data_IF_287360959488
#
_entry.id   IF_287360959488
#
_cell.length_a   1.000
_cell.length_b   1.000
_cell.length_c   1.000
_cell.angle_alpha   90.00
_cell.angle_beta   90.00
_cell.angle_gamma   90.00
#
_symmetry.space_group_name_H-M   'P 1'
#
loop_
_entity.id
_entity.type
_entity.pdbx_description
1 polymer ?
#
# COMPACT_ATOMS: atom_id res chain seq x y z
N UNK A 1 14.85 1.98 0.89
CA UNK A 1 16.09 3.06 0.39
C UNK A 1 16.05 4.34 0.34
N UNK A 2 17.19 5.04 -0.01
CA UNK A 2 17.53 6.62 -0.30
C UNK A 2 17.90 7.08 -1.27
N UNK A 3 17.19 7.74 -2.41
CA UNK A 3 17.72 8.55 -3.53
C UNK A 3 17.60 9.87 -3.67
N UNK A 4 18.42 10.08 -4.56
CA UNK A 4 18.46 11.97 -4.74
C UNK A 4 18.68 12.28 -6.20
N UNK A 5 17.73 13.13 -6.62
CA UNK A 5 17.53 13.43 -7.64
C UNK A 5 17.22 15.01 -7.65
N UNK A 6 18.48 15.69 -8.33
CA UNK A 6 18.83 17.26 -8.14
C UNK A 6 19.42 17.58 -6.84
N UNK A 7 18.52 18.46 -6.13
CA UNK A 7 18.54 18.68 -5.04
C UNK A 7 17.41 18.50 -3.94
N UNK A 8 16.59 17.21 -4.22
CA UNK A 8 16.07 16.59 -3.59
C UNK A 8 16.49 15.08 -3.31
N UNK A 9 16.29 15.07 -1.79
CA UNK A 9 16.45 13.73 -1.44
C UNK A 9 15.31 13.04 -0.61
N UNK A 10 14.76 11.42 -1.19
CA UNK A 10 13.29 10.91 -0.79
C UNK A 10 14.03 9.64 0.04
N UNK A 11 13.15 9.22 0.73
CA UNK A 11 12.98 7.81 1.08
C UNK A 11 12.12 6.60 0.35
N UNK A 12 12.44 5.87 -0.32
CA UNK A 12 11.31 4.99 -0.78
C UNK A 12 12.22 3.34 -0.88
N UNK A 13 10.58 2.50 -0.88
CA UNK A 13 10.79 1.10 -0.68
C UNK A 13 10.79 0.96 -2.67
N UNK A 14 11.84 0.26 -2.88
CA UNK A 14 11.78 -0.63 -4.42
C UNK A 14 11.06 -1.59 -4.64
N UNK A 15 10.14 -2.04 -5.39
CA UNK A 15 8.81 -3.21 -5.63
C UNK A 15 9.97 -3.64 -6.95
N UNK A 16 10.25 -4.66 -7.05
CA UNK A 16 11.00 -5.01 -7.77
C UNK A 16 10.01 -5.44 -9.44
N UNK A 17 10.31 -6.25 -10.29
CA UNK A 17 9.45 -6.24 -11.52
C UNK A 17 9.35 -7.83 -11.80
N UNK A 18 9.74 -8.64 -10.91
CA UNK A 18 9.85 -10.19 -11.37
C UNK A 18 9.82 -10.92 -9.66
N UNK A 19 9.28 -9.82 -8.80
CA UNK A 19 10.17 -10.73 -7.49
C UNK A 19 8.43 -10.18 -6.41
N UNK A 20 7.77 -10.67 -5.94
CA UNK A 20 6.59 -10.09 -5.10
C UNK A 20 7.28 -10.15 -4.37
N UNK A 21 7.05 -8.36 -3.40
CA UNK A 21 7.82 -8.18 -2.62
C UNK A 21 7.08 -7.34 -1.69
N UNK A 22 6.69 -7.62 -0.09
CA UNK A 22 5.94 -7.26 0.96
C UNK A 22 6.74 -6.10 1.81
N UNK A 23 5.71 -4.97 1.98
CA UNK A 23 5.87 -4.31 3.06
C UNK A 23 4.99 -4.76 4.57
N UNK A 24 5.04 -3.98 5.58
CA UNK A 24 4.35 -4.42 6.50
C UNK A 24 4.49 -3.00 7.14
N UNK A 25 3.14 -2.72 7.56
CA UNK A 25 2.43 -1.18 8.12
C UNK A 25 1.59 -1.68 9.73
N UNK A 26 1.93 -1.15 10.98
CA UNK A 26 0.94 -1.73 12.02
C UNK A 26 0.35 0.00 12.40
N UNK A 27 -0.58 -0.19 13.07
CA UNK A 27 -1.75 0.77 13.64
C UNK A 27 -2.27 0.11 14.64
N UNK A 28 -3.15 1.15 14.71
CA UNK A 28 -4.09 0.54 16.51
C UNK A 28 -5.46 1.70 15.93
N UNK A 29 -6.47 1.02 16.32
CA UNK A 29 -7.89 1.65 16.28
C UNK A 29 -8.25 2.10 17.47
N UNK A 30 -8.31 3.49 17.86
CA UNK A 30 -8.42 3.66 19.78
C UNK A 30 -9.98 3.36 19.74
N UNK A 31 -9.87 2.58 21.23
CA UNK A 31 -11.33 2.32 21.89
C UNK A 31 -12.09 3.58 22.24
N UNK A 32 -13.39 2.88 21.45
CA UNK A 32 -14.63 3.74 22.13
C UNK A 32 -14.89 4.26 20.16
N UNK A 33 -14.34 4.02 19.45
CA UNK A 33 -14.36 4.44 18.04
C UNK A 33 -14.55 3.27 17.03
N UNK A 34 -16.24 3.96 16.42
CA UNK A 34 -16.94 3.09 15.14
C UNK A 34 -16.33 3.67 14.01
N UNK A 35 -15.59 2.92 13.06
CA UNK A 35 -14.90 3.01 11.92
C UNK A 35 -16.16 2.79 10.85
N UNK A 36 -16.71 4.10 10.23
CA UNK A 36 -17.49 4.28 8.94
C UNK A 36 -17.18 3.95 7.96
N UNK A 37 -15.58 4.23 7.48
CA UNK A 37 -14.58 3.80 6.19
C UNK A 37 -13.06 4.26 6.15
N UNK A 38 -12.65 3.38 5.54
CA UNK A 38 -11.57 3.46 5.41
C UNK A 38 -11.00 3.41 3.62
N UNK A 39 -10.05 4.29 3.38
CA UNK A 39 -9.18 4.38 2.35
C UNK A 39 -7.56 4.24 2.33
N UNK A 40 -6.96 4.09 1.56
CA UNK A 40 -5.57 4.14 1.03
C UNK A 40 -5.06 5.13 0.20
N UNK A 41 -4.18 6.00 0.82
CA UNK A 41 -3.55 6.86 -0.07
C UNK A 41 -2.23 6.27 -0.54
N UNK A 42 -1.75 6.17 -1.73
CA UNK A 42 -0.83 6.24 -2.23
C UNK A 42 0.13 7.39 -2.64
N UNK A 43 1.51 7.17 -2.71
CA UNK A 43 2.53 7.77 -3.71
C UNK A 43 3.53 7.29 -3.88
N UNK A 44 3.75 6.95 -5.00
CA UNK A 44 4.68 6.63 -5.87
C UNK A 44 5.56 6.69 -7.13
N UNK A 45 6.02 6.36 -7.75
CA UNK A 45 7.15 6.95 -8.51
C UNK A 45 8.00 5.59 -9.03
N UNK A 46 8.46 5.58 -10.69
CA UNK A 46 9.26 4.81 -11.06
C UNK A 46 10.42 5.55 -12.00
N UNK A 47 11.17 4.65 -12.79
CA UNK A 47 12.03 5.03 -13.97
C UNK A 47 11.45 4.82 -14.75
N UNK A 48 10.35 4.54 -15.12
CA UNK A 48 9.88 4.12 -16.80
C UNK A 48 9.72 5.55 -17.48
N UNK A 49 10.14 5.31 -19.04
CA UNK A 49 10.17 6.57 -19.69
C UNK A 49 8.73 5.88 -20.60
N UNK A 50 8.17 4.33 -19.91
CA UNK A 50 7.39 4.44 -21.05
C UNK A 50 5.82 4.94 -20.50
N UNK A 51 5.02 5.48 -21.38
CA UNK A 51 3.60 6.03 -21.08
C UNK A 51 2.90 5.08 -21.00
N UNK A 52 1.50 5.31 -19.96
CA UNK A 52 0.56 4.57 -20.34
C UNK A 52 0.74 3.12 -19.73
N UNK A 53 1.93 3.09 -18.67
CA UNK A 53 2.30 1.67 -17.72
C UNK A 53 1.60 1.61 -17.05
N UNK A 54 1.00 0.27 -16.61
CA UNK A 54 0.45 0.52 -14.68
C UNK A 54 0.91 -0.34 -13.68
N UNK A 55 1.32 -0.01 -12.67
CA UNK A 55 1.47 -0.95 -11.86
C UNK A 55 0.26 -1.41 -10.84
N UNK A 56 0.04 -2.24 -10.27
CA UNK A 56 -1.10 -3.18 -9.57
C UNK A 56 -1.00 -3.07 -8.03
N UNK A 57 -0.99 -2.56 -6.98
CA UNK A 57 -0.99 -2.44 -5.42
C UNK A 57 -1.51 -3.58 -5.16
N UNK A 58 -1.42 -4.40 -3.93
CA UNK A 58 -2.49 -5.37 -3.54
C UNK A 58 -1.96 -4.61 -2.04
N UNK A 59 -3.23 -4.71 -1.08
CA UNK A 59 -3.29 -4.31 0.64
C UNK A 59 -4.40 -5.43 1.02
N UNK A 60 -3.49 -6.02 1.77
CA UNK A 60 -4.03 -6.73 2.83
C UNK A 60 -3.94 -6.67 4.56
N UNK A 61 -5.03 -6.27 4.81
CA UNK A 61 -5.23 -6.13 6.07
C UNK A 61 -5.40 -7.05 6.93
N UNK A 62 -5.06 -7.43 7.78
CA UNK A 62 -5.21 -8.06 8.95
C UNK A 62 -5.52 -7.64 10.48
N UNK A 63 -6.55 -8.00 11.58
CA UNK A 63 -7.10 -7.23 12.79
C UNK A 63 -6.84 -8.04 14.01
N UNK A 64 -6.22 -7.76 14.88
CA UNK A 64 -5.86 -8.50 16.28
C UNK A 64 -6.42 -7.91 17.01
N UNK A 65 -7.52 -8.74 18.14
CA UNK A 65 -8.11 -7.98 18.99
C UNK A 65 -7.19 -8.94 20.28
N UNK A 66 -7.56 -8.95 21.97
CA UNK A 66 -6.49 -9.04 22.50
C UNK A 66 -6.45 -10.73 22.79
N UNK A 67 -7.29 -11.20 22.12
CA UNK A 67 -7.86 -12.73 21.92
C UNK A 67 -6.90 -13.55 21.13
N UNK A 68 -6.49 -13.20 19.78
CA UNK A 68 -5.98 -13.32 18.81
C UNK A 68 -4.76 -14.05 18.92
N UNK A 69 -4.43 -14.89 18.28
CA UNK A 69 -3.01 -15.17 18.13
C UNK A 69 -2.23 -14.69 16.88
N UNK A 70 -0.89 -14.43 17.25
CA UNK A 70 0.16 -13.97 16.46
C UNK A 70 0.29 -15.01 15.73
N UNK A 71 0.30 -15.50 14.38
CA UNK A 71 1.03 -16.61 13.96
C UNK A 71 2.19 -16.44 12.84
N UNK A 72 2.72 -16.73 12.70
CA UNK A 72 4.10 -16.45 11.65
C UNK A 72 3.80 -16.42 10.53
N UNK A 73 2.71 -17.07 9.85
CA UNK A 73 2.25 -17.34 8.60
C UNK A 73 1.09 -16.11 8.63
N UNK A 74 1.36 -15.46 8.29
CA UNK A 74 -0.01 -13.52 7.72
C UNK A 74 -0.81 -14.88 7.12
N UNK A 75 -1.64 -15.10 7.48
CA UNK A 75 -3.16 -16.10 7.65
C UNK A 75 -3.84 -14.93 6.95
N UNK A 76 -4.66 -15.71 6.04
CA UNK A 76 -5.53 -14.64 5.26
C UNK A 76 -5.84 -13.66 5.72
N UNK A 77 -5.78 -11.97 4.59
CA UNK A 77 -6.24 -11.18 5.05
C UNK A 77 -8.00 -10.80 5.81
N UNK A 78 -8.08 -10.18 6.63
CA UNK A 78 -9.51 -9.89 6.72
C UNK A 78 -10.17 -9.16 5.89
N UNK A 79 -9.96 -8.17 5.24
CA UNK A 79 -10.01 -7.07 4.53
C UNK A 79 -8.75 -6.68 3.12
N UNK A 80 -8.70 -6.53 2.36
CA UNK A 80 -7.95 -6.99 0.80
C UNK A 80 -8.94 -5.21 0.28
N UNK A 81 -7.84 -4.64 -0.43
CA UNK A 81 -8.08 -3.71 -1.50
C UNK A 81 -7.46 -3.90 -2.57
N UNK A 82 -7.30 -3.87 -3.88
CA UNK A 82 -6.61 -3.69 -4.92
C UNK A 82 -6.75 -2.64 -5.73
N UNK A 83 -5.13 -1.49 -5.83
CA UNK A 83 -5.00 -0.09 -6.64
C UNK A 83 -4.54 -0.48 -7.80
N UNK A 84 -5.11 -0.72 -9.30
CA UNK A 84 -4.38 -0.46 -10.14
C UNK A 84 -4.25 1.57 -10.24
N UNK A 85 -2.80 1.77 -10.77
CA UNK A 85 -2.44 3.01 -11.28
C UNK A 85 -1.74 3.37 -12.38
N UNK A 86 -1.60 4.10 -13.18
CA UNK A 86 -1.27 4.10 -14.68
C UNK A 86 -0.33 5.26 -14.28
N UNK A 87 0.98 4.63 -14.86
CA UNK A 87 2.12 5.52 -15.10
C UNK A 87 2.21 6.92 -16.60
N UNK A 88 1.22 7.98 -16.33
CA UNK A 88 0.69 8.24 -17.37
C UNK A 88 1.95 9.57 -18.01
N UNK A 89 2.95 9.20 -17.82
CA UNK A 89 4.31 10.07 -18.21
C UNK A 89 5.66 9.43 -18.79
N UNK A 90 6.05 10.01 -19.87
CA UNK A 90 7.15 9.50 -20.30
C UNK A 90 8.40 9.93 -19.65
N UNK A 91 8.48 11.17 -18.93
CA UNK A 91 9.59 11.73 -17.95
C UNK A 91 9.72 10.55 -16.93
N UNK A 92 11.26 10.58 -16.57
CA UNK A 92 11.05 9.34 -15.09
C UNK A 92 10.83 10.02 -13.93
N UNK A 93 10.78 9.05 -12.38
CA UNK A 93 10.70 10.23 -11.35
C UNK A 93 9.66 11.18 -10.84
N UNK A 94 8.59 11.14 -11.64
CA UNK A 94 7.39 11.61 -11.44
C UNK A 94 6.57 11.04 -10.44
N UNK A 95 6.21 12.00 -9.46
CA UNK A 95 5.59 11.26 -8.26
C UNK A 95 3.87 11.13 -9.07
N UNK A 96 3.51 10.37 -8.54
CA UNK A 96 2.05 9.39 -9.16
C UNK A 96 1.03 9.56 -7.48
N UNK A 97 -0.46 9.66 -7.40
CA UNK A 97 -0.84 9.64 -6.72
C UNK A 97 -2.20 8.86 -6.68
N UNK A 98 -2.50 7.77 -5.84
CA UNK A 98 -4.02 7.04 -5.95
C UNK A 98 -4.62 6.73 -4.87
N UNK A 99 -5.93 6.24 -4.89
CA UNK A 99 -6.44 6.16 -3.28
C UNK A 99 -7.48 4.98 -3.92
N UNK A 100 -7.32 4.07 -3.18
CA UNK A 100 -8.50 3.07 -3.01
C UNK A 100 -9.11 2.95 -1.34
N UNK A 101 -10.42 2.60 -1.68
CA UNK A 101 -11.64 2.13 -0.59
C UNK A 101 -10.75 1.13 -0.16
N UNK A 102 -10.88 1.10 1.46
CA UNK A 102 -11.05 -0.07 1.68
C UNK A 102 -11.67 -0.82 2.41
N UNK A 103 -12.30 -2.35 2.32
CA UNK A 103 -13.43 -2.49 3.16
C UNK A 103 -13.19 -2.43 4.30
N UNK A 104 -14.12 -2.36 5.66
CA UNK A 104 -14.10 -1.45 7.09
C UNK A 104 -14.73 -2.81 8.10
N UNK A 105 -15.73 -3.89 7.21
CA UNK A 105 -16.45 -4.54 7.85
C UNK A 105 -15.62 -5.62 8.95
N UNK A 106 -14.55 -5.84 9.11
CA UNK A 106 -13.90 -6.49 9.63
C UNK A 106 -12.89 -5.83 11.27
N UNK A 107 -13.34 -4.36 10.66
CA UNK A 107 -12.17 -3.62 11.55
C UNK A 107 -13.21 -2.28 12.84
N UNK A 108 -12.59 -3.50 13.54
CA UNK A 108 -13.39 -2.61 14.92
C UNK A 108 -12.49 -1.78 15.79
N UNK A 109 -13.05 -1.08 17.06
CA UNK A 109 -12.18 -0.58 18.08
C UNK A 109 -11.18 -1.30 19.15
N UNK A 110 -10.51 -0.99 18.95
CA UNK A 110 -8.92 -1.46 20.14
C UNK A 110 -8.54 -2.58 19.14
N UNK A 111 -8.66 -2.67 18.21
CA UNK A 111 -7.74 -3.59 17.31
C UNK A 111 -6.47 -3.40 16.75
N UNK A 112 -5.47 -4.32 16.45
CA UNK A 112 -4.22 -3.62 16.31
C UNK A 112 -4.30 -4.77 14.80
N UNK A 113 -4.06 -3.44 13.92
CA UNK A 113 -3.88 -3.76 12.10
C UNK A 113 -2.62 -3.76 11.80
N UNK A 114 -2.56 -5.05 11.11
CA UNK A 114 -1.39 -5.50 10.50
C UNK A 114 -1.49 -5.38 8.88
N UNK A 115 -1.20 -4.28 8.02
CA UNK A 115 -1.38 -3.81 6.76
C UNK A 115 -0.26 -4.54 5.96
N UNK A 116 -0.53 -5.50 5.15
CA UNK A 116 0.47 -6.10 3.95
C UNK A 116 0.55 -5.15 2.57
N UNK A 117 1.74 -4.26 2.17
CA UNK A 117 1.57 -3.66 1.13
C UNK A 117 2.22 -4.80 0.17
N UNK A 118 2.25 -5.27 -1.21
CA UNK A 118 2.76 -6.11 -2.35
C UNK A 118 2.25 -5.21 -3.79
N UNK A 119 3.33 -5.80 -4.27
CA UNK A 119 3.22 -5.70 -5.98
C UNK A 119 2.84 -6.38 -6.31
N UNK A 120 2.07 -6.59 -7.14
CA UNK A 120 1.05 -7.66 -7.90
C UNK A 120 1.81 -7.94 -9.67
N UNK A 121 3.25 -7.98 -9.42
CA UNK A 121 3.60 -8.31 -10.89
C UNK A 121 2.83 -9.11 -11.92
N UNK A 122 1.81 -9.83 -11.08
CA UNK A 122 1.56 -11.07 -12.33
C UNK A 122 0.09 -10.00 -12.89
N UNK A 123 -0.25 -9.15 -12.77
CA UNK A 123 -1.56 -8.38 -13.24
C UNK A 123 -0.96 -6.73 -13.60
N UNK A 124 0.60 -6.21 -13.58
CA UNK A 124 0.74 -5.18 -14.09
C UNK A 124 1.93 -4.76 -14.75
N UNK A 125 1.80 -4.14 -15.81
CA UNK A 125 3.10 -4.45 -16.80
C UNK A 125 3.89 -3.17 -17.26
N UNK A 126 4.40 -2.46 -15.53
CA UNK A 126 5.38 -1.69 -15.69
C UNK A 126 6.92 -2.35 -15.72
N UNK A 127 7.41 -2.32 -16.75
CA UNK A 127 8.48 -3.17 -16.75
C UNK A 127 10.12 -2.66 -16.15
N UNK A 128 9.80 -1.53 -15.06
CA UNK A 128 10.73 -0.81 -14.09
C UNK A 128 10.18 -1.15 -12.72
N UNK A 129 11.39 -0.98 -11.81
CA UNK A 129 10.83 -0.85 -10.33
C UNK A 129 9.73 0.01 -10.50
N UNK A 130 8.67 -0.13 -9.37
CA UNK A 130 7.95 1.06 -8.61
C UNK A 130 7.99 0.91 -7.48
N UNK A 131 8.86 2.14 -7.25
CA UNK A 131 8.88 3.40 -5.56
C UNK A 131 8.08 4.04 -4.78
N UNK A 132 7.72 2.83 -4.06
CA UNK A 132 6.69 3.13 -2.71
C UNK A 132 7.08 4.59 -1.83
N UNK A 133 6.72 5.52 -1.81
CA UNK A 133 7.46 6.94 -1.36
C UNK A 133 6.61 7.01 0.20
N UNK A 134 5.03 6.90 -0.01
CA UNK A 134 4.27 6.63 1.27
C UNK A 134 3.23 6.28 0.66
N UNK A 135 2.41 5.76 2.05
CA UNK A 135 1.38 5.24 2.03
C UNK A 135 0.51 5.67 2.99
N UNK A 136 -0.83 6.28 3.64
CA UNK A 136 -1.52 6.50 4.04
C UNK A 136 -2.85 5.46 4.29
N UNK A 137 -3.03 5.05 5.76
CA UNK A 137 -4.78 4.35 5.74
C UNK A 137 -5.23 5.50 6.55
N UNK A 138 -6.20 6.14 5.67
CA UNK A 138 -7.28 6.88 6.53
C UNK A 138 -8.56 5.82 6.87
N UNK A 139 -9.04 6.49 8.30
CA UNK A 139 -10.26 5.57 9.23
C UNK A 139 -10.69 6.98 9.22
N UNK A 140 -11.77 6.65 9.01
CA UNK A 140 -13.19 7.31 8.98
C UNK A 140 -14.19 6.86 9.81
N UNK A 141 -14.44 7.73 11.13
CA UNK A 141 -15.41 7.90 12.28
C UNK A 141 -16.51 7.83 12.11
N UNK A 142 -17.80 7.61 12.33
CA UNK A 142 -18.89 7.90 13.11
C UNK A 142 -19.41 8.43 14.45
#
# INVERSE_FOLDING_TARGET
AKRESGNVAYNYLAYDTATAENAFYSCWIPKGISVASASIDVWWTSTSTANSTNVQWDFDARTYNNSSTINDTLPEANASATLSLVYATTTPNVLQRGSVDFETSTLQESDYIILKVSRDVANDNLATDAWWIRGILNIFYN
#
